data_IF_941944986246
#
_entry.id   IF_941944986246
#
_cell.length_a   1.000
_cell.length_b   1.000
_cell.length_c   1.000
_cell.angle_alpha   90.00
_cell.angle_beta   90.00
_cell.angle_gamma   90.00
#
_symmetry.space_group_name_H-M   'P 1'
#
loop_
_entity.id
_entity.type
_entity.pdbx_description
1 polymer ?
#
# COMPACT_ATOMS: atom_id res chain seq x y z
N UNK A 1 25.02 39.22 -24.27
CA UNK A 1 24.00 38.93 -24.32
C UNK A 1 23.26 37.88 -23.73
N UNK A 2 23.25 37.87 -22.60
CA UNK A 2 22.82 36.32 -21.99
C UNK A 2 21.44 35.66 -22.06
N UNK A 3 21.29 34.77 -22.59
CA UNK A 3 20.21 33.73 -23.27
C UNK A 3 19.63 33.31 -21.73
N UNK A 4 18.98 33.73 -20.58
CA UNK A 4 18.19 33.16 -19.48
C UNK A 4 17.59 31.65 -19.83
N UNK A 5 18.29 30.47 -19.43
CA UNK A 5 17.66 29.37 -19.60
C UNK A 5 16.19 28.96 -18.74
N UNK A 6 14.84 29.48 -19.26
CA UNK A 6 14.15 29.33 -18.10
C UNK A 6 13.87 28.01 -18.12
N UNK A 7 13.98 27.52 -16.84
CA UNK A 7 13.23 26.11 -15.98
C UNK A 7 12.09 26.76 -15.73
N UNK A 8 11.17 26.27 -16.52
CA UNK A 8 10.01 25.63 -16.32
C UNK A 8 9.82 24.43 -15.35
N UNK A 9 9.89 24.77 -13.77
CA UNK A 9 9.50 23.77 -12.66
C UNK A 9 8.04 23.81 -12.85
N UNK A 10 7.65 23.25 -13.55
CA UNK A 10 5.96 22.49 -13.39
C UNK A 10 5.64 22.23 -12.12
N UNK A 11 4.81 23.30 -10.84
CA UNK A 11 5.11 22.39 -9.88
C UNK A 11 3.68 21.31 -10.05
N UNK A 12 3.49 19.98 -10.12
CA UNK A 12 3.29 19.07 -10.16
C UNK A 12 2.70 19.27 -8.61
N UNK A 13 0.85 19.20 -8.67
CA UNK A 13 0.22 19.00 -7.62
C UNK A 13 0.63 17.70 -6.83
N UNK A 14 0.92 17.67 -5.40
CA UNK A 14 1.03 16.50 -4.35
C UNK A 14 0.28 17.19 -3.31
N UNK A 15 -0.34 16.21 -3.43
CA UNK A 15 -1.51 15.73 -1.65
C UNK A 15 -0.90 14.52 -1.00
N UNK A 16 -0.84 14.99 0.26
CA UNK A 16 -0.62 13.99 1.19
C UNK A 16 -2.23 13.36 1.90
N UNK A 17 -1.78 12.10 1.85
CA UNK A 17 -3.40 11.89 2.66
C UNK A 17 -2.98 10.68 3.83
N UNK A 18 -3.13 11.35 5.04
CA UNK A 18 -2.91 10.62 6.60
C UNK A 18 -4.09 9.17 6.37
N UNK A 19 -3.68 7.93 6.42
CA UNK A 19 -4.71 6.89 6.19
C UNK A 19 -4.85 6.49 7.86
N UNK A 20 -3.52 6.65 8.82
CA UNK A 20 -4.05 5.76 10.00
C UNK A 20 -2.89 7.27 10.72
N UNK A 21 -3.00 7.03 12.29
CA UNK A 21 -2.33 7.96 12.73
C UNK A 21 -2.57 7.63 13.92
N UNK A 22 -2.02 7.37 15.23
CA UNK A 22 -2.12 7.02 16.49
C UNK A 22 -1.61 5.87 17.18
N UNK A 23 -2.02 5.42 18.62
CA UNK A 23 -1.64 4.45 19.24
C UNK A 23 -2.74 3.45 19.48
N UNK A 24 -3.12 2.43 19.12
CA UNK A 24 -3.75 1.03 18.83
C UNK A 24 -3.27 -0.08 20.09
N UNK A 25 -4.75 -0.65 20.56
CA UNK A 25 -3.98 -2.24 20.94
C UNK A 25 -3.71 -3.04 19.94
N UNK A 26 -2.74 -3.96 20.50
CA UNK A 26 -2.77 -5.38 19.23
C UNK A 26 -3.60 -5.66 18.40
N UNK A 27 -5.06 -5.56 18.80
CA UNK A 27 -6.18 -6.49 18.34
C UNK A 27 -6.73 -5.00 17.22
N UNK A 28 -6.62 -3.97 17.56
CA UNK A 28 -6.62 -2.90 16.47
C UNK A 28 -5.65 -2.84 15.85
N UNK A 29 -4.77 -2.19 15.80
CA UNK A 29 -3.83 -2.34 15.06
C UNK A 29 -3.38 -3.77 14.16
N UNK A 30 -4.21 -4.64 14.49
CA UNK A 30 -4.33 -6.26 13.22
C UNK A 30 -5.12 -5.72 12.71
N UNK A 31 -6.45 -5.41 13.18
CA UNK A 31 -7.55 -5.16 12.45
C UNK A 31 -6.97 -4.10 11.29
N UNK A 32 -6.62 -3.13 11.46
CA UNK A 32 -6.38 -1.85 10.62
C UNK A 32 -5.35 -2.49 9.64
N UNK A 33 -4.14 -2.96 10.24
CA UNK A 33 -3.47 -3.79 8.96
C UNK A 33 -4.16 -4.44 7.94
N UNK A 34 -4.54 -5.63 8.43
CA UNK A 34 -5.08 -6.54 7.59
C UNK A 34 -6.46 -6.12 6.59
N UNK A 35 -7.01 -5.07 7.28
CA UNK A 35 -8.14 -4.63 5.83
C UNK A 35 -7.29 -3.24 4.54
N UNK A 36 -6.06 -2.47 5.52
CA UNK A 36 -5.32 -2.27 3.99
C UNK A 36 -4.58 -2.79 3.61
N UNK A 37 -4.17 -4.07 3.90
CA UNK A 37 -3.32 -4.94 3.05
C UNK A 37 -4.38 -6.12 2.36
N UNK A 38 -5.82 -6.07 2.48
CA UNK A 38 -6.80 -6.90 2.16
C UNK A 38 -7.40 -5.98 0.92
N UNK A 39 -7.62 -4.69 1.18
CA UNK A 39 -8.42 -4.01 0.11
C UNK A 39 -6.94 -3.82 -1.21
N UNK A 40 -5.53 -3.50 -0.69
CA UNK A 40 -4.93 -3.98 -2.05
C UNK A 40 -4.57 -5.04 -2.46
N UNK A 41 -4.78 -6.01 -1.72
CA UNK A 41 -4.85 -7.38 -2.65
C UNK A 41 -5.88 -7.49 -3.40
N UNK A 42 -6.97 -7.03 -3.20
CA UNK A 42 -8.45 -6.79 -3.80
C UNK A 42 -8.56 -6.36 -4.80
N UNK A 43 -7.92 -5.03 -4.85
CA UNK A 43 -7.40 -4.03 -6.09
C UNK A 43 -6.68 -4.63 -7.28
N UNK A 44 -5.89 -5.52 -6.86
CA UNK A 44 -4.84 -6.65 -7.57
C UNK A 44 -5.81 -7.91 -8.08
N UNK A 45 -6.65 -8.60 -6.97
CA UNK A 45 -7.37 -9.30 -8.22
C UNK A 45 -8.37 -9.40 -8.90
N UNK A 46 -8.98 -7.75 -8.67
CA UNK A 46 -9.78 -7.02 -10.03
C UNK A 46 -8.88 -7.22 -10.76
N UNK A 47 -7.60 -6.48 -10.73
CA UNK A 47 -6.56 -6.05 -11.90
C UNK A 47 -6.48 -7.58 -12.97
N UNK A 48 -6.54 -8.29 -12.30
CA UNK A 48 -6.42 -10.00 -12.67
C UNK A 48 -7.36 -10.25 -13.73
N UNK A 49 -8.58 -10.61 -12.93
CA UNK A 49 -9.73 -10.29 -13.54
C UNK A 49 -10.23 -9.35 -14.88
N UNK A 50 -9.75 -7.95 -14.84
CA UNK A 50 -9.66 -7.55 -16.14
C UNK A 50 -8.53 -8.33 -16.98
N UNK A 51 -7.83 -8.61 -16.64
CA UNK A 51 -6.38 -8.93 -17.53
C UNK A 51 -7.25 -10.34 -18.36
N UNK A 52 -7.92 -11.59 -17.38
CA UNK A 52 -8.27 -12.66 -17.99
C UNK A 52 -9.68 -12.54 -18.84
N UNK A 53 -10.42 -11.80 -18.77
CA UNK A 53 -11.88 -10.95 -19.31
C UNK A 53 -11.51 -10.83 -21.15
N UNK A 54 -11.90 -11.93 -21.05
CA UNK A 54 -12.34 -12.48 -22.78
C UNK A 54 -10.93 -13.33 -23.20
N UNK A 55 -10.13 -14.00 -22.08
CA UNK A 55 -8.61 -14.43 -22.84
C UNK A 55 -8.05 -15.29 -21.34
N UNK A 56 -8.80 -16.72 -21.36
CA UNK A 56 -8.37 -17.42 -20.06
C UNK A 56 -6.58 -17.47 -20.66
N UNK A 57 -5.81 -17.74 -21.38
CA UNK A 57 -5.05 -17.40 -21.46
C UNK A 57 -3.63 -16.12 -21.37
N UNK A 58 -4.29 -15.47 -20.48
CA UNK A 58 -3.43 -13.75 -20.42
C UNK A 58 -2.60 -14.23 -19.30
N UNK A 59 -1.03 -13.32 -19.72
CA UNK A 59 -0.46 -13.42 -18.81
C UNK A 59 -0.55 -12.55 -17.07
N UNK A 60 -0.71 -13.57 -16.02
CA UNK A 60 -1.09 -13.12 -14.63
C UNK A 60 0.03 -12.84 -13.69
N UNK A 61 1.03 -13.50 -14.41
CA UNK A 61 2.01 -13.85 -13.46
C UNK A 61 2.42 -12.80 -12.16
N UNK A 62 2.68 -11.13 -13.61
CA UNK A 62 2.80 -10.35 -12.18
C UNK A 62 1.86 -9.85 -11.12
N UNK A 63 0.52 -10.13 -11.21
CA UNK A 63 -0.80 -9.91 -10.40
C UNK A 63 -0.60 -10.95 -9.26
N UNK A 64 -0.24 -12.58 -9.96
CA UNK A 64 0.03 -13.47 -8.91
C UNK A 64 1.07 -13.17 -7.78
N UNK A 65 2.47 -12.70 -8.66
CA UNK A 65 3.77 -12.54 -7.63
C UNK A 65 3.11 -11.20 -6.81
N UNK A 66 2.57 -9.87 -7.14
CA UNK A 66 2.15 -9.35 -6.36
C UNK A 66 1.11 -9.51 -5.12
N UNK A 67 -0.04 -10.23 -5.09
CA UNK A 67 -0.67 -10.80 -4.32
C UNK A 67 0.00 -11.89 -3.30
N UNK A 68 1.01 -12.49 -3.75
CA UNK A 68 2.00 -13.40 -3.19
C UNK A 68 2.70 -12.62 -2.50
N UNK A 69 3.26 -11.51 -2.57
CA UNK A 69 4.01 -10.53 -1.78
C UNK A 69 3.49 -10.11 -0.40
N UNK A 70 1.94 -9.34 -1.32
CA UNK A 70 1.37 -8.54 -0.19
C UNK A 70 1.00 -9.66 1.29
N UNK A 71 0.50 -11.07 0.15
CA UNK A 71 0.43 -11.65 1.52
C UNK A 71 1.27 -12.07 2.77
N UNK A 72 2.36 -12.67 2.12
CA UNK A 72 3.73 -12.49 2.75
C UNK A 72 4.24 -11.36 3.90
N UNK A 73 3.59 -9.95 3.47
CA UNK A 73 4.11 -8.90 3.86
C UNK A 73 2.75 -8.95 5.09
N UNK A 74 1.78 -9.31 4.98
CA UNK A 74 0.49 -9.57 6.20
C UNK A 74 1.19 -10.76 7.18
N UNK A 75 1.73 -11.18 6.59
CA UNK A 75 1.80 -12.69 7.63
C UNK A 75 2.92 -12.13 8.83
N UNK A 76 3.81 -11.03 8.22
CA UNK A 76 4.75 -10.41 8.37
C UNK A 76 4.62 -9.46 9.43
N UNK A 77 3.35 -8.71 9.24
CA UNK A 77 2.68 -7.66 10.22
C UNK A 77 1.80 -8.27 11.36
N UNK A 78 1.53 -9.13 10.91
CA UNK A 78 0.41 -10.52 12.03
C UNK A 78 1.43 -10.71 13.25
N UNK A 79 2.83 -11.63 12.60
CA UNK A 79 3.35 -11.93 13.88
C UNK A 79 4.40 -10.87 14.43
N UNK A 80 4.53 -9.85 13.97
CA UNK A 80 4.84 -8.40 14.62
C UNK A 80 4.16 -7.90 16.11
N UNK A 81 2.99 -7.85 15.88
CA UNK A 81 1.70 -7.43 16.74
C UNK A 81 1.27 -8.25 17.33
N UNK A 82 1.81 -9.90 17.05
CA UNK A 82 1.59 -10.71 18.14
C UNK A 82 2.71 -10.98 19.35
N UNK A 83 3.64 -10.52 18.76
CA UNK A 83 5.07 -10.30 20.00
C UNK A 83 4.39 -9.36 20.77
N UNK A 84 3.67 -7.65 20.26
CA UNK A 84 3.52 -6.91 21.44
C UNK A 84 2.57 -7.33 22.11
N UNK A 85 1.47 -8.12 21.41
CA UNK A 85 0.61 -8.53 22.56
C UNK A 85 1.00 -9.42 23.45
N UNK A 86 2.00 -10.43 23.28
CA UNK A 86 2.74 -11.09 24.30
C UNK A 86 3.46 -10.86 25.28
N UNK A 87 4.10 -9.46 24.88
CA UNK A 87 5.16 -8.84 25.57
C UNK A 87 4.14 -7.12 26.26
N UNK A 88 3.22 -6.99 25.59
CA UNK A 88 2.07 -6.47 26.86
C UNK A 88 2.31 -4.60 26.24
N UNK A 89 3.00 -4.78 24.87
CA UNK A 89 2.61 -3.44 24.44
C UNK A 89 1.38 -2.96 23.62
N UNK A 90 1.24 -1.37 23.35
CA UNK A 90 0.33 -1.03 22.57
C UNK A 90 1.98 -0.70 21.10
N UNK A 91 0.81 -0.59 20.15
CA UNK A 91 1.08 -0.22 18.94
C UNK A 91 0.73 1.19 18.36
N UNK A 92 2.18 1.72 17.81
CA UNK A 92 2.13 2.79 16.81
C UNK A 92 2.09 2.49 15.60
N UNK A 93 1.07 3.14 14.73
CA UNK A 93 0.65 3.04 13.15
C UNK A 93 0.66 4.25 12.63
N UNK A 94 1.79 4.68 12.05
CA UNK A 94 1.45 6.06 11.25
C UNK A 94 1.74 5.61 9.67
N UNK A 95 0.59 6.09 8.94
CA UNK A 95 0.45 5.75 7.33
C UNK A 95 0.10 6.85 6.85
N UNK A 96 1.02 7.04 5.95
CA UNK A 96 0.93 8.38 4.96
C UNK A 96 1.09 8.12 3.31
N UNK A 97 0.14 8.29 2.61
CA UNK A 97 -0.04 8.05 1.34
C UNK A 97 0.29 9.78 0.22
N UNK A 98 1.74 9.54 -0.16
CA UNK A 98 1.98 10.52 -0.99
C UNK A 98 1.70 10.73 -2.32
N UNK A 99 0.52 11.11 -2.99
CA UNK A 99 0.04 11.41 -3.92
C UNK A 99 0.74 12.44 -5.14
N UNK A 100 0.96 11.80 -6.46
CA UNK A 100 2.44 13.27 -7.67
C UNK A 100 1.66 12.37 -8.37
N UNK A 101 1.40 13.55 -9.47
CA UNK A 101 1.45 13.54 -10.75
C UNK A 101 3.00 13.33 -11.48
N UNK A 102 2.57 12.34 -12.34
CA UNK A 102 3.94 12.63 -13.13
C UNK A 102 3.60 12.59 -14.78
N UNK A 103 4.17 12.69 -15.59
CA UNK A 103 4.42 13.24 -17.20
C UNK A 103 4.75 12.59 -18.02
#
# INVERSE_FOLDING_TARGET
MSITKTNTNVEKATQEVQLVEGLFTPSEANHIVNVLIEQKVNFHKLQKLRVCEGCEDADTTYENNRIQELLNEKQIAKDYITIARKEGYNVVINGTLNISFVK
#
